data_IF_635979750574
#
_entry.id   IF_635979750574
#
_cell.length_a   1.000
_cell.length_b   1.000
_cell.length_c   1.000
_cell.angle_alpha   90.00
_cell.angle_beta   90.00
_cell.angle_gamma   90.00
#
_symmetry.space_group_name_H-M   'P 1'
#
loop_
_entity.id
_entity.type
_entity.pdbx_description
1 polymer ?
#
# COMPACT_ATOMS: atom_id res chain seq x y z
N UNK A 1 -33.45 -13.58 -12.88
CA UNK A 1 -34.56 -13.71 -11.30
C UNK A 1 -34.65 -12.37 -10.81
N UNK A 2 -35.47 -12.08 -10.55
CA UNK A 2 -36.02 -10.70 -10.46
C UNK A 2 -36.67 -10.08 -9.01
N UNK A 3 -36.02 -9.23 -8.42
CA UNK A 3 -35.58 -9.22 -6.94
C UNK A 3 -36.10 -9.73 -6.06
N UNK A 4 -35.79 -10.75 -5.03
CA UNK A 4 -36.05 -10.86 -3.72
C UNK A 4 -35.93 -9.56 -2.84
N UNK A 5 -37.53 -8.97 -3.19
CA UNK A 5 -37.67 -7.63 -2.27
C UNK A 5 -38.07 -8.01 -0.74
N UNK A 6 -37.53 -7.47 0.40
CA UNK A 6 -38.06 -8.05 1.82
C UNK A 6 -38.18 -6.33 2.25
N UNK A 7 -39.19 -6.69 3.45
CA UNK A 7 -39.07 -5.02 4.19
C UNK A 7 -38.35 -5.47 5.78
N UNK A 8 -37.63 -4.28 6.10
CA UNK A 8 -36.36 -4.88 7.22
C UNK A 8 -36.75 -3.46 7.80
N UNK A 9 -36.04 -3.27 9.19
CA UNK A 9 -36.28 -2.18 9.83
C UNK A 9 -35.06 -2.10 9.75
N UNK A 10 -34.81 -0.55 9.59
CA UNK A 10 -33.06 -0.06 9.47
C UNK A 10 -32.86 1.14 10.70
N UNK A 11 -31.64 0.91 11.36
CA UNK A 11 -31.50 1.47 12.58
C UNK A 11 -31.25 3.34 11.71
N UNK A 12 -32.33 4.38 12.71
CA UNK A 12 -32.41 5.89 12.07
C UNK A 12 -33.11 6.23 11.19
N UNK A 13 -34.22 5.57 10.64
CA UNK A 13 -34.63 5.32 9.79
C UNK A 13 -35.79 4.87 9.66
N UNK A 14 -36.36 3.30 10.38
CA UNK A 14 -37.61 2.98 10.15
C UNK A 14 -37.59 1.70 9.05
N UNK A 15 -39.01 1.22 9.20
CA UNK A 15 -39.22 0.23 8.05
C UNK A 15 -38.92 0.87 6.32
N UNK A 16 -37.51 -0.19 5.73
CA UNK A 16 -37.35 -0.24 4.61
C UNK A 16 -37.63 -0.86 3.77
N UNK A 17 -38.12 -0.96 3.05
CA UNK A 17 -37.96 -2.02 1.18
C UNK A 17 -36.55 -2.00 1.09
N UNK A 18 -36.04 -3.32 0.72
CA UNK A 18 -34.77 -3.69 0.73
C UNK A 18 -34.86 -4.46 -0.34
N UNK A 19 -34.05 -4.08 -1.69
CA UNK A 19 -33.70 -4.90 -2.55
C UNK A 19 -32.33 -5.18 -3.25
N UNK A 20 -32.28 -6.13 -3.59
CA UNK A 20 -31.01 -6.75 -3.87
C UNK A 20 -31.13 -6.21 -5.29
N UNK A 21 -29.92 -5.86 -5.94
CA UNK A 21 -29.44 -5.54 -6.96
C UNK A 21 -27.86 -6.70 -7.20
N UNK A 22 -27.64 -6.29 -8.80
CA UNK A 22 -25.98 -6.76 -9.21
C UNK A 22 -24.92 -6.64 -8.33
N UNK A 23 -25.33 -5.11 -7.74
CA UNK A 23 -23.75 -4.25 -7.93
C UNK A 23 -24.03 -4.00 -6.29
N UNK A 24 -25.13 -4.32 -5.83
CA UNK A 24 -25.52 -3.55 -4.28
C UNK A 24 -27.16 -3.84 -3.34
N UNK A 25 -27.23 -2.91 -2.69
CA UNK A 25 -28.58 -3.28 -1.93
C UNK A 25 -28.80 -1.93 -2.07
N UNK A 26 -30.51 -1.52 -2.59
CA UNK A 26 -30.75 -0.61 -2.28
C UNK A 26 -31.90 -0.54 -1.53
N UNK A 27 -32.61 0.77 -0.64
CA UNK A 27 -33.42 0.24 0.42
C UNK A 27 -34.68 1.83 0.91
N UNK A 28 -35.44 1.74 0.46
CA UNK A 28 -36.81 2.51 0.43
C UNK A 28 -37.12 3.21 1.79
N UNK A 29 -37.08 3.85 2.57
CA UNK A 29 -38.79 4.22 3.25
C UNK A 29 -39.76 3.90 3.20
N UNK A 30 -40.60 3.03 3.57
CA UNK A 30 -42.08 2.74 3.38
C UNK A 30 -42.83 4.08 4.05
N UNK A 31 -42.31 4.30 5.09
CA UNK A 31 -43.26 5.68 5.35
C UNK A 31 -42.62 7.44 4.98
N UNK A 32 -42.65 7.68 3.92
CA UNK A 32 -41.86 9.21 4.19
C UNK A 32 -43.23 10.01 4.70
N UNK A 33 -42.99 10.32 6.42
CA UNK A 33 -43.64 11.35 6.89
C UNK A 33 -43.45 12.76 5.96
N UNK A 34 -44.90 12.86 4.73
CA UNK A 34 -45.30 14.32 4.30
C UNK A 34 -45.63 15.50 5.75
N UNK A 35 -44.68 15.98 6.09
CA UNK A 35 -44.93 17.20 6.41
C UNK A 35 -44.69 18.69 5.85
N UNK A 36 -45.45 18.67 4.42
CA UNK A 36 -44.92 19.93 4.28
C UNK A 36 -45.95 20.65 5.01
N UNK A 37 -45.73 21.88 6.02
CA UNK A 37 -46.36 23.00 6.33
C UNK A 37 -45.36 23.04 7.96
N UNK A 38 -44.45 24.30 7.46
CA UNK A 38 -44.39 25.61 7.90
C UNK A 38 -42.71 25.85 7.46
N UNK A 39 -42.60 27.19 6.85
CA UNK A 39 -41.42 28.05 7.00
C UNK A 39 -40.27 28.12 8.25
N UNK A 40 -39.47 28.16 8.06
CA UNK A 40 -38.72 28.00 9.17
C UNK A 40 -38.05 27.09 10.17
N UNK A 41 -37.52 26.35 9.24
CA UNK A 41 -36.63 24.78 9.98
C UNK A 41 -35.28 24.24 9.14
N UNK A 42 -34.23 25.00 9.20
CA UNK A 42 -32.58 24.27 8.39
C UNK A 42 -33.15 22.85 9.10
N UNK A 43 -33.93 22.10 8.05
CA UNK A 43 -33.64 20.81 8.35
C UNK A 43 -31.75 20.01 8.29
N UNK A 44 -31.46 19.71 8.92
CA UNK A 44 -30.21 18.82 8.80
C UNK A 44 -30.44 17.34 8.99
N UNK A 45 -31.12 16.85 8.10
CA UNK A 45 -31.41 15.30 7.73
C UNK A 45 -30.02 15.05 6.73
N UNK A 46 -28.96 14.01 7.46
CA UNK A 46 -28.31 13.64 6.62
C UNK A 46 -28.27 12.60 5.16
N UNK A 47 -28.81 13.04 4.36
CA UNK A 47 -29.60 12.59 2.96
C UNK A 47 -28.70 10.97 3.09
N UNK A 48 -29.30 10.52 3.63
CA UNK A 48 -29.10 8.60 3.70
C UNK A 48 -28.76 8.40 2.19
N UNK A 49 -27.77 7.46 2.22
CA UNK A 49 -27.48 7.04 0.37
C UNK A 49 -28.72 6.27 0.56
N UNK A 50 -29.40 6.35 -0.56
CA UNK A 50 -30.58 4.97 -0.88
C UNK A 50 -29.94 3.71 -1.56
N UNK A 51 -28.75 3.70 -2.15
CA UNK A 51 -27.79 2.60 -2.11
C UNK A 51 -26.55 2.60 -1.61
N UNK A 52 -26.41 1.12 -1.28
CA UNK A 52 -25.11 0.68 -1.02
C UNK A 52 -24.24 -0.06 -1.90
N UNK A 53 -23.22 0.07 -2.43
CA UNK A 53 -22.53 -0.85 -3.30
C UNK A 53 -21.47 -1.92 -2.57
N UNK A 54 -22.43 -3.11 -2.93
CA UNK A 54 -21.28 -4.03 -2.76
C UNK A 54 -19.64 -4.26 -2.65
N UNK A 55 -18.70 -3.92 -3.62
CA UNK A 55 -17.54 -2.94 -3.68
C UNK A 55 -17.24 -1.91 -2.46
N UNK A 56 -18.16 -1.57 -1.62
CA UNK A 56 -17.77 -0.47 -0.22
C UNK A 56 -18.00 -1.39 0.99
N UNK A 57 -18.82 -2.58 0.90
CA UNK A 57 -19.07 -3.24 2.01
C UNK A 57 -17.89 -4.35 2.48
N UNK A 58 -17.12 -4.09 3.37
CA UNK A 58 -16.07 -5.22 4.20
C UNK A 58 -16.41 -6.31 5.05
N UNK A 59 -18.02 -6.32 5.86
CA UNK A 59 -18.19 -7.40 6.37
C UNK A 59 -19.52 -7.40 6.55
N UNK A 60 -20.18 -8.29 6.79
CA UNK A 60 -21.80 -8.68 7.57
C UNK A 60 -21.33 -9.53 8.84
N UNK A 61 -22.08 -9.29 9.51
CA UNK A 61 -21.81 -9.61 11.06
C UNK A 61 -23.36 -10.03 11.80
N UNK A 62 -24.02 -11.02 12.22
CA UNK A 62 -24.87 -11.10 13.16
C UNK A 62 -24.49 -10.87 14.52
N UNK A 63 -25.83 -10.01 14.80
CA UNK A 63 -26.29 -9.60 16.03
C UNK A 63 -27.28 -9.70 16.94
N UNK A 64 -26.60 -10.47 18.51
CA UNK A 64 -27.63 -10.50 19.52
C UNK A 64 -29.13 -10.02 19.57
N UNK A 65 -30.21 -10.48 19.54
CA UNK A 65 -31.49 -9.83 19.72
C UNK A 65 -31.33 -8.60 20.63
N UNK A 66 -32.07 -7.42 20.08
CA UNK A 66 -31.74 -6.15 20.92
C UNK A 66 -32.50 -5.00 20.06
N UNK A 67 -32.35 -3.59 20.49
CA UNK A 67 -33.23 -2.94 19.99
C UNK A 67 -32.70 -1.89 18.79
N UNK A 68 -33.70 -1.78 18.07
CA UNK A 68 -33.29 -0.99 16.59
C UNK A 68 -34.24 0.45 16.60
N UNK A 69 -33.20 1.37 16.70
CA UNK A 69 -33.82 2.71 17.00
C UNK A 69 -34.58 3.05 15.63
N UNK A 70 -35.88 4.07 15.95
CA UNK A 70 -36.12 4.95 14.81
C UNK A 70 -35.70 5.53 14.79
N UNK A 71 -36.36 6.74 13.12
CA UNK A 71 -35.63 7.90 13.45
C UNK A 71 -36.11 8.83 14.50
N UNK A 72 -34.93 9.72 14.45
CA UNK A 72 -34.83 10.53 15.54
C UNK A 72 -35.84 12.08 15.90
N UNK A 73 -36.88 12.14 14.82
CA UNK A 73 -37.96 13.19 14.36
C UNK A 73 -39.36 12.61 15.11
N UNK A 74 -39.40 11.58 15.37
CA UNK A 74 -40.59 11.75 16.16
C UNK A 74 -41.26 11.92 17.47
N UNK A 75 -41.40 13.25 17.01
CA UNK A 75 -42.10 14.22 18.55
C UNK A 75 -43.14 13.63 19.25
N UNK A 76 -43.54 12.28 20.10
CA UNK A 76 -43.97 11.76 20.76
C UNK A 76 -42.80 12.01 22.23
N UNK A 77 -42.62 12.66 22.48
CA UNK A 77 -42.15 12.81 24.09
C UNK A 77 -43.81 12.52 24.56
N UNK A 78 -43.63 11.64 25.64
CA UNK A 78 -45.22 11.10 26.51
C UNK A 78 -45.72 10.37 25.22
N UNK A 79 -45.31 8.85 25.31
CA UNK A 79 -46.12 7.45 25.78
C UNK A 79 -44.59 6.34 25.43
N UNK A 80 -44.06 5.86 26.38
CA UNK A 80 -43.61 4.37 26.21
C UNK A 80 -42.71 4.31 25.09
N UNK A 81 -41.78 4.81 24.83
CA UNK A 81 -40.31 3.99 23.64
C UNK A 81 -40.73 2.87 23.50
N UNK A 82 -41.32 2.52 22.36
CA UNK A 82 -41.33 1.07 21.83
C UNK A 82 -40.37 0.27 21.19
N UNK A 83 -38.87 0.24 21.65
CA UNK A 83 -37.57 -0.01 21.95
C UNK A 83 -37.96 -1.58 21.72
N UNK A 84 -38.36 -1.91 19.87
CA UNK A 84 -38.99 -3.13 19.89
C UNK A 84 -37.81 -4.09 19.75
N UNK A 85 -37.90 -5.11 20.59
CA UNK A 85 -36.27 -5.85 20.25
C UNK A 85 -36.53 -6.71 19.12
N UNK A 86 -35.19 -6.52 18.34
CA UNK A 86 -35.81 -7.68 17.37
C UNK A 86 -34.71 -8.32 16.66
N UNK A 87 -34.40 -9.61 15.97
CA UNK A 87 -33.16 -10.23 15.68
C UNK A 87 -32.19 -8.99 14.29
N UNK A 88 -30.69 -9.31 14.46
CA UNK A 88 -30.48 -8.38 13.76
C UNK A 88 -28.88 -8.83 13.03
N UNK A 89 -28.82 -7.91 12.24
CA UNK A 89 -27.35 -8.17 11.33
C UNK A 89 -26.78 -6.57 10.67
N UNK A 90 -25.32 -6.33 11.20
CA UNK A 90 -24.77 -5.03 10.76
C UNK A 90 -24.33 -5.59 9.11
N UNK A 91 -24.37 -5.02 8.52
CA UNK A 91 -23.52 -4.50 7.11
C UNK A 91 -22.89 -3.30 7.42
N UNK A 92 -21.37 -3.79 7.24
CA UNK A 92 -19.76 -3.06 7.74
C UNK A 92 -19.76 -2.39 6.20
N UNK A 93 -19.53 -1.48 6.07
CA UNK A 93 -19.24 -0.59 5.03
C UNK A 93 -18.24 0.65 5.17
N UNK A 94 -17.55 1.62 4.09
CA UNK A 94 -17.15 2.18 3.75
C UNK A 94 -17.85 3.73 3.63
N UNK A 95 -17.04 4.89 3.98
CA UNK A 95 -17.75 6.19 3.34
C UNK A 95 -16.84 7.14 3.54
N UNK A 96 -16.99 7.98 2.97
CA UNK A 96 -16.05 9.57 2.94
C UNK A 96 -16.92 10.12 3.82
N UNK A 97 -16.85 11.07 4.75
CA UNK A 97 -16.66 12.23 5.45
C UNK A 97 -17.05 13.53 4.43
N UNK A 98 -18.47 14.27 4.53
CA UNK A 98 -19.03 15.17 3.40
C UNK A 98 -18.25 16.64 4.13
N UNK A 99 -17.62 16.80 4.98
CA UNK A 99 -16.52 17.51 5.65
C UNK A 99 -15.18 17.35 5.68
N UNK A 100 -14.47 15.94 5.65
CA UNK A 100 -13.06 15.53 4.80
C UNK A 100 -13.33 14.18 4.42
N UNK A 101 -13.44 14.72 3.11
CA UNK A 101 -13.38 13.60 1.78
C UNK A 101 -12.14 12.59 1.82
N UNK A 102 -11.00 13.18 2.13
CA UNK A 102 -9.96 12.32 2.41
C UNK A 102 -10.28 11.49 2.89
N UNK A 103 -10.22 10.79 4.31
CA UNK A 103 -10.27 9.72 4.71
C UNK A 103 -11.37 8.49 4.56
N UNK A 104 -11.32 7.82 4.40
CA UNK A 104 -12.39 6.51 4.33
C UNK A 104 -12.35 5.98 5.60
N UNK A 105 -13.97 5.90 6.07
CA UNK A 105 -13.85 5.86 7.57
C UNK A 105 -15.31 4.68 7.13
N UNK A 106 -15.05 3.73 8.20
CA UNK A 106 -15.86 2.55 8.35
C UNK A 106 -17.77 3.13 8.89
N UNK A 107 -18.55 2.61 8.21
CA UNK A 107 -19.85 2.79 8.87
C UNK A 107 -20.75 1.62 8.96
N UNK A 108 -22.02 1.35 9.51
CA UNK A 108 -22.80 0.29 10.04
C UNK A 108 -23.77 0.58 9.44
N UNK A 109 -24.66 0.04 8.70
CA UNK A 109 -25.99 -0.29 8.41
C UNK A 109 -26.54 -1.49 9.12
N UNK A 110 -27.27 -0.89 9.92
CA UNK A 110 -28.05 -1.99 11.12
C UNK A 110 -29.30 -2.39 10.75
N UNK A 111 -29.20 -3.34 10.45
CA UNK A 111 -30.70 -4.09 10.02
C UNK A 111 -31.50 -5.38 10.66
N UNK A 112 -32.84 -5.05 10.99
CA UNK A 112 -33.32 -5.69 11.63
C UNK A 112 -35.19 -6.64 10.75
N UNK A 113 -35.26 -7.29 11.87
CA UNK A 113 -36.34 -8.38 11.33
C UNK A 113 -36.82 -8.61 13.11
N UNK A 114 -38.06 -9.34 12.71
CA UNK A 114 -38.81 -10.17 13.77
C UNK A 114 -38.97 -11.48 13.62
N UNK A 115 -38.49 -11.72 12.52
CA UNK A 115 -37.90 -13.29 12.55
C UNK A 115 -36.47 -13.42 12.08
N UNK A 116 -35.94 -14.28 12.95
CA UNK A 116 -34.28 -14.75 13.06
C UNK A 116 -33.98 -15.10 11.80
N UNK A 117 -34.68 -15.90 11.02
CA UNK A 117 -34.43 -16.91 9.70
C UNK A 117 -34.92 -15.98 8.72
N UNK A 118 -35.31 -14.53 8.78
CA UNK A 118 -34.71 -13.90 7.87
C UNK A 118 -33.92 -13.10 7.91
N UNK A 119 -33.60 -13.07 9.11
CA UNK A 119 -32.25 -11.89 9.16
C UNK A 119 -30.72 -12.98 8.71
N UNK A 120 -30.59 -14.12 9.19
CA UNK A 120 -30.16 -15.28 8.83
C UNK A 120 -29.64 -14.62 7.09
N UNK A 121 -30.97 -14.83 6.48
CA UNK A 121 -30.72 -15.38 5.10
C UNK A 121 -30.28 -14.07 3.97
N UNK A 122 -30.66 -12.92 5.16
CA UNK A 122 -30.56 -11.47 4.21
C UNK A 122 -28.57 -11.26 4.93
N UNK A 123 -28.35 -11.95 5.35
CA UNK A 123 -26.95 -11.52 5.84
C UNK A 123 -25.83 -12.76 5.06
N UNK A 124 -26.44 -14.30 5.10
CA UNK A 124 -25.68 -14.92 4.62
C UNK A 124 -25.95 -14.69 2.86
N UNK A 125 -26.89 -14.40 1.92
CA UNK A 125 -27.29 -13.44 0.93
C UNK A 125 -26.09 -12.20 0.50
N UNK A 126 -25.96 -11.33 1.40
CA UNK A 126 -25.26 -10.26 1.35
C UNK A 126 -23.77 -10.74 1.48
N UNK A 127 -23.51 -11.71 2.64
CA UNK A 127 -22.23 -11.98 2.84
C UNK A 127 -21.69 -13.12 1.54
N UNK A 128 -22.66 -13.98 0.48
CA UNK A 128 -22.49 -14.46 -1.05
C UNK A 128 -22.16 -13.25 -1.93
N UNK A 129 -23.14 -12.54 -1.79
CA UNK A 129 -22.64 -11.46 -2.60
C UNK A 129 -21.21 -11.01 -2.66
N UNK A 130 -20.82 -10.68 -1.75
CA UNK A 130 -19.36 -9.52 -0.97
C UNK A 130 -18.35 -10.68 -1.76
N UNK A 131 -18.57 -12.44 -0.65
CA UNK A 131 -17.51 -13.31 -1.16
C UNK A 131 -17.25 -13.21 -2.97
N UNK A 132 -18.06 -13.41 -3.82
CA UNK A 132 -18.07 -13.15 -5.71
C UNK A 132 -17.36 -11.83 -5.94
N UNK A 133 -16.68 -11.40 -4.82
CA UNK A 133 -15.87 -9.78 -5.52
C UNK A 133 -14.67 -10.44 -5.73
N UNK A 134 -14.03 -10.84 -6.83
CA UNK A 134 -12.86 -11.53 -7.08
C UNK A 134 -11.72 -10.53 -6.99
N UNK A 135 -11.48 -9.39 -6.58
CA UNK A 135 -10.41 -8.73 -6.47
C UNK A 135 -10.22 -8.53 -4.93
N UNK A 136 -10.56 -9.68 -3.79
CA UNK A 136 -10.70 -9.21 -2.67
C UNK A 136 -9.55 -10.03 -2.25
N UNK A 137 -8.62 -9.84 -1.40
CA UNK A 137 -7.88 -10.87 -0.85
C UNK A 137 -8.49 -11.86 -0.03
N UNK A 138 -7.83 -13.10 0.84
CA UNK A 138 -8.22 -13.69 1.47
C UNK A 138 -6.81 -14.17 2.17
N UNK A 139 -6.28 -14.16 2.12
CA UNK A 139 -4.77 -14.60 2.89
C UNK A 139 -3.74 -13.73 2.66
N UNK A 140 -2.95 -12.82 3.51
CA UNK A 140 -2.12 -11.71 3.37
C UNK A 140 -0.80 -12.28 4.05
N UNK A 141 0.09 -11.71 3.86
CA UNK A 141 1.33 -11.54 4.73
C UNK A 141 1.49 -10.44 4.81
N UNK A 142 2.38 -10.15 6.18
CA UNK A 142 1.68 -8.54 7.18
C UNK A 142 2.94 -8.24 7.92
N UNK A 143 4.44 -7.70 7.47
CA UNK A 143 5.44 -7.09 8.03
C UNK A 143 5.42 -6.15 8.65
N UNK A 144 5.52 -6.17 9.98
CA UNK A 144 4.92 -4.76 10.84
C UNK A 144 6.81 -4.37 11.30
N UNK A 145 7.17 -3.51 11.08
CA UNK A 145 7.90 -2.81 12.12
C UNK A 145 8.02 -2.15 12.76
N UNK A 146 8.09 -2.40 14.03
CA UNK A 146 7.93 -2.14 15.45
C UNK A 146 7.95 -0.38 15.46
N UNK A 147 9.32 -0.26 15.66
CA UNK A 147 10.11 0.93 15.81
C UNK A 147 9.80 2.20 14.34
N UNK A 148 9.22 1.99 13.73
CA UNK A 148 8.09 3.26 12.66
C UNK A 148 7.81 3.81 13.43
N UNK A 149 7.92 5.46 12.61
CA UNK A 149 7.36 6.62 13.09
C UNK A 149 7.38 6.64 14.35
N UNK A 150 8.02 7.26 15.12
CA UNK A 150 8.54 6.88 16.76
C UNK A 150 7.60 6.07 17.09
N UNK A 151 7.85 4.60 16.77
CA UNK A 151 7.29 3.34 17.49
C UNK A 151 5.59 3.00 17.18
N UNK A 152 5.49 3.80 16.46
CA UNK A 152 3.71 3.61 16.11
C UNK A 152 3.49 2.29 15.45
N UNK A 153 4.07 1.74 14.72
CA UNK A 153 3.98 0.41 13.80
C UNK A 153 3.54 -0.74 14.49
N UNK A 154 3.68 -1.26 15.98
CA UNK A 154 2.70 -1.60 16.68
C UNK A 154 1.13 -1.58 16.78
N UNK A 155 0.94 -0.46 17.13
CA UNK A 155 -0.11 0.35 17.36
C UNK A 155 -0.89 0.79 16.17
N UNK A 156 -0.35 1.05 15.03
CA UNK A 156 -1.28 1.22 14.09
C UNK A 156 -2.04 -0.50 13.30
N UNK A 157 -0.84 -1.01 13.24
CA UNK A 157 -1.19 -2.43 13.24
C UNK A 157 -2.27 -2.82 14.19
N UNK A 158 -2.28 -2.95 15.50
CA UNK A 158 -2.96 -3.03 16.83
C UNK A 158 -4.53 -2.78 16.18
N UNK A 159 -4.05 -1.33 15.89
CA UNK A 159 -5.59 -0.52 15.27
C UNK A 159 -6.46 -0.88 14.12
N UNK A 160 -5.60 -1.71 13.23
CA UNK A 160 -6.21 -2.08 11.79
C UNK A 160 -6.74 -3.78 11.61
N UNK A 161 -5.93 -4.35 12.38
CA UNK A 161 -6.08 -5.74 12.54
C UNK A 161 -7.31 -6.18 12.56
N UNK A 162 -7.98 -5.96 13.55
CA UNK A 162 -9.91 -5.69 13.98
C UNK A 162 -10.65 -5.85 12.47
N UNK A 163 -10.11 -5.14 11.63
CA UNK A 163 -10.79 -4.67 10.45
C UNK A 163 -10.75 -5.96 9.08
N UNK A 164 -9.68 -6.38 9.32
CA UNK A 164 -8.79 -7.44 8.36
C UNK A 164 -9.94 -8.82 9.58
N UNK A 165 -9.64 -9.14 10.34
CA UNK A 165 -10.48 -10.16 11.01
C UNK A 165 -11.91 -9.84 10.33
N UNK A 166 -12.38 -9.01 11.01
CA UNK A 166 -13.80 -8.78 10.46
C UNK A 166 -14.26 -9.11 8.93
N UNK A 167 -13.29 -8.32 8.00
CA UNK A 167 -13.53 -8.60 6.83
C UNK A 167 -13.29 -10.59 6.25
N UNK A 168 -12.93 -11.14 7.48
CA UNK A 168 -12.53 -12.55 7.02
C UNK A 168 -11.53 -13.09 5.96
N UNK A 169 -10.57 -11.33 6.70
CA UNK A 169 -9.06 -11.42 5.34
C UNK A 169 -7.71 -12.71 6.89
N UNK A 170 -7.56 -13.46 5.79
CA UNK A 170 -6.58 -14.31 7.03
C UNK A 170 -5.28 -13.05 7.07
N UNK A 171 -4.58 -13.37 8.04
CA UNK A 171 -2.98 -12.17 8.03
C UNK A 171 -2.12 -13.33 8.41
N UNK A 172 -0.98 -13.27 8.28
CA UNK A 172 0.04 -14.01 8.65
C UNK A 172 1.31 -13.04 8.95
N UNK A 173 1.09 -12.23 10.42
CA UNK A 173 1.97 -11.42 11.18
C UNK A 173 3.26 -11.73 11.54
N UNK A 174 4.95 -10.96 10.74
CA UNK A 174 5.73 -10.84 11.21
C UNK A 174 6.37 -9.55 11.55
N UNK A 175 6.62 -9.38 13.16
CA UNK A 175 7.57 -8.01 13.22
C UNK A 175 8.93 -8.41 12.49
N UNK A 176 9.32 -7.31 11.85
CA UNK A 176 10.79 -6.77 11.53
C UNK A 176 11.55 -7.22 12.81
N UNK A 177 12.92 -7.78 13.22
CA UNK A 177 13.75 -7.60 14.60
C UNK A 177 15.00 -6.41 13.93
N UNK A 178 14.95 -6.91 12.53
CA UNK A 178 16.53 -5.81 11.65
C UNK A 178 16.25 -5.33 10.49
N UNK A 179 16.94 -4.34 10.04
CA UNK A 179 17.06 -3.72 8.48
C UNK A 179 17.37 -5.44 7.26
N UNK A 180 16.89 -5.74 6.10
CA UNK A 180 16.99 -6.63 5.73
C UNK A 180 16.02 -7.81 6.04
N UNK A 181 15.25 -7.57 7.26
CA UNK A 181 14.78 -8.88 7.79
C UNK A 181 13.64 -9.66 6.38
N UNK A 182 12.75 -8.26 6.10
CA UNK A 182 11.60 -8.48 5.31
C UNK A 182 12.15 -9.23 4.16
N UNK A 183 13.17 -8.01 3.58
CA UNK A 183 13.71 -8.78 2.21
C UNK A 183 14.41 -10.14 2.22
N UNK A 184 15.29 -10.63 3.60
CA UNK A 184 15.67 -11.95 3.59
C UNK A 184 14.28 -13.23 3.67
N UNK A 185 13.53 -12.67 4.28
CA UNK A 185 12.33 -13.54 4.29
C UNK A 185 11.38 -13.92 2.95
N UNK A 186 11.33 -12.68 2.27
CA UNK A 186 10.76 -13.00 1.05
C UNK A 186 11.63 -13.63 0.00
N UNK A 187 12.72 -13.27 0.15
CA UNK A 187 14.25 -13.78 -0.87
C UNK A 187 14.06 -15.64 -0.85
N UNK A 188 13.92 -16.02 0.30
CA UNK A 188 14.24 -17.54 0.97
C UNK A 188 13.19 -18.11 0.63
N UNK A 189 11.58 -17.35 0.83
CA UNK A 189 10.40 -18.51 0.92
C UNK A 189 10.46 -18.85 -0.59
N UNK A 190 9.87 -20.00 -0.64
CA UNK A 190 9.38 -20.76 -2.01
C UNK A 190 8.56 -20.41 -2.99
N UNK A 191 8.47 -20.60 -4.10
CA UNK A 191 6.92 -20.41 -4.46
C UNK A 191 5.63 -21.00 -4.50
N UNK A 192 5.55 -22.30 -4.17
CA UNK A 192 4.72 -23.04 -3.28
C UNK A 192 4.28 -22.38 -1.62
N UNK A 193 5.29 -21.53 -1.20
CA UNK A 193 4.76 -20.86 -0.08
C UNK A 193 4.24 -19.73 -0.64
N UNK A 194 4.39 -18.93 -1.23
CA UNK A 194 4.43 -18.09 -1.90
C UNK A 194 2.52 -17.49 -2.43
N UNK A 195 2.50 -18.54 -3.15
CA UNK A 195 1.38 -19.26 -3.76
C UNK A 195 0.04 -19.35 -2.75
N UNK A 196 0.74 -19.60 -1.35
CA UNK A 196 -0.41 -19.52 -0.54
C UNK A 196 -1.05 -17.62 0.13
N UNK A 197 -0.67 -16.99 -0.19
CA UNK A 197 -0.85 -15.78 -0.01
C UNK A 197 -1.23 -14.70 -1.45
N UNK A 198 -2.18 -14.33 -1.28
CA UNK A 198 -2.49 -13.23 -2.12
C UNK A 198 -2.01 -11.74 -2.28
N UNK A 199 -1.18 -11.66 -0.94
CA UNK A 199 0.04 -10.37 -1.38
C UNK A 199 0.51 -9.83 -0.23
N UNK A 200 1.18 -9.19 -0.03
CA UNK A 200 1.87 -8.69 0.86
C UNK A 200 1.87 -7.81 1.45
N UNK A 201 1.86 -7.46 3.21
CA UNK A 201 1.45 -5.88 3.63
C UNK A 201 2.60 -5.38 4.20
N UNK A 202 3.17 -3.76 3.81
CA UNK A 202 4.12 -3.12 4.99
C UNK A 202 3.41 -2.55 5.63
N UNK A 203 3.63 -2.81 7.21
CA UNK A 203 3.22 -1.81 7.80
C UNK A 203 4.02 -1.24 8.08
N UNK A 204 4.15 0.20 8.09
CA UNK A 204 6.01 0.77 8.24
C UNK A 204 5.81 1.96 7.05
N UNK A 205 6.89 2.68 6.63
CA UNK A 205 6.89 3.59 5.34
C UNK A 205 8.00 3.32 4.50
N UNK A 206 8.08 3.80 3.33
CA UNK A 206 8.81 3.21 2.03
C UNK A 206 9.97 2.66 2.11
N UNK A 207 10.79 3.04 3.38
CA UNK A 207 11.79 1.76 3.33
C UNK A 207 11.45 0.19 3.38
N UNK A 208 10.37 -0.19 4.55
CA UNK A 208 10.17 -1.18 4.72
C UNK A 208 9.17 -2.11 3.32
N UNK A 209 8.49 -1.08 2.86
CA UNK A 209 7.69 -1.24 0.89
C UNK A 209 9.19 -1.85 0.14
N UNK A 210 9.86 -0.91 0.38
CA UNK A 210 10.78 -1.43 -0.55
C UNK A 210 12.29 -2.80 -0.48
N UNK A 211 12.06 -3.10 0.75
CA UNK A 211 12.48 -3.95 1.18
C UNK A 211 11.74 -5.21 0.94
N UNK A 212 10.81 -5.18 0.78
CA UNK A 212 9.77 -6.24 0.70
C UNK A 212 9.53 -6.38 -0.87
N UNK A 213 9.39 -5.73 -1.68
CA UNK A 213 9.34 -5.54 -3.02
C UNK A 213 11.08 -5.95 -3.50
N UNK A 214 12.32 -5.41 -2.92
CA UNK A 214 13.47 -6.29 -3.23
C UNK A 214 13.69 -7.45 -2.85
N UNK A 215 12.86 -8.02 -2.11
CA UNK A 215 12.78 -9.38 -1.43
C UNK A 215 12.37 -10.19 -2.40
N UNK A 216 10.98 -9.55 -3.38
CA UNK A 216 10.06 -10.29 -3.82
C UNK A 216 10.89 -10.60 -5.09
N UNK A 217 11.21 -9.58 -5.75
CA UNK A 217 11.87 -9.45 -7.30
C UNK A 217 13.43 -10.02 -7.39
N UNK A 218 14.39 -9.96 -6.52
CA UNK A 218 15.68 -10.63 -6.52
C UNK A 218 15.93 -11.90 -7.34
N UNK A 219 14.88 -12.93 -6.64
CA UNK A 219 15.10 -14.19 -7.30
C UNK A 219 13.53 -14.06 -8.08
N UNK A 220 12.92 -13.41 -8.57
CA UNK A 220 11.91 -13.53 -9.18
C UNK A 220 11.48 -12.70 -10.29
N UNK A 221 12.01 -11.58 -10.63
CA UNK A 221 12.14 -11.15 -11.77
C UNK A 221 13.35 -10.85 -12.37
N UNK A 222 13.32 -11.36 -13.70
CA UNK A 222 14.15 -11.37 -14.62
C UNK A 222 14.12 -10.27 -15.81
N UNK A 223 15.10 -9.98 -15.76
CA UNK A 223 15.17 -8.38 -16.97
C UNK A 223 16.30 -8.28 -17.37
N UNK A 224 16.20 -7.81 -18.53
CA UNK A 224 17.65 -7.17 -19.71
C UNK A 224 18.22 -6.20 -18.75
N UNK A 225 19.27 -5.90 -18.39
CA UNK A 225 20.07 -4.66 -17.61
C UNK A 225 19.94 -3.65 -19.05
N UNK A 226 20.47 -2.69 -18.10
CA UNK A 226 19.94 -1.32 -19.19
C UNK A 226 21.69 -1.47 -19.44
N UNK A 227 22.08 -0.66 -20.63
CA UNK A 227 23.46 -0.62 -21.40
C UNK A 227 24.40 -0.45 -20.05
N UNK A 228 25.68 -0.95 -20.31
CA UNK A 228 27.22 -0.46 -19.34
C UNK A 228 27.11 0.68 -19.73
N UNK A 229 28.04 1.67 -18.78
CA UNK A 229 28.27 2.96 -19.04
C UNK A 229 29.36 3.00 -20.10
N UNK A 230 29.98 2.20 -20.83
CA UNK A 230 30.80 2.34 -21.62
C UNK A 230 30.24 1.91 -22.74
N UNK A 231 28.81 0.85 -22.94
CA UNK A 231 28.12 0.85 -23.44
C UNK A 231 26.93 1.70 -24.55
N UNK A 232 26.67 2.75 -23.58
CA UNK A 232 26.08 3.91 -23.45
C UNK A 232 26.95 4.83 -24.44
N UNK A 233 28.49 4.88 -24.52
CA UNK A 233 29.27 5.46 -25.02
C UNK A 233 29.22 5.28 -26.82
N UNK A 234 28.57 3.56 -26.92
CA UNK A 234 28.54 3.34 -28.33
C UNK A 234 27.11 3.77 -28.91
N UNK A 235 26.43 4.14 -28.12
CA UNK A 235 24.62 4.45 -28.39
C UNK A 235 24.83 5.66 -28.92
N UNK A 236 25.58 6.61 -28.53
CA UNK A 236 25.86 8.06 -29.27
C UNK A 236 26.01 8.04 -30.69
N UNK A 237 26.90 6.72 -31.23
CA UNK A 237 26.27 7.05 -32.77
C UNK A 237 25.07 6.96 -33.63
N UNK A 238 24.50 6.25 -32.97
CA UNK A 238 23.13 5.69 -33.91
C UNK A 238 21.87 6.30 -33.31
N UNK A 239 21.76 7.01 -32.16
CA UNK A 239 20.93 7.79 -31.45
C UNK A 239 21.29 9.25 -31.54
N UNK A 240 20.33 10.20 -31.73
CA UNK A 240 20.46 11.35 -31.03
C UNK A 240 20.55 12.01 -29.44
N UNK A 241 21.38 10.96 -28.56
CA UNK A 241 21.81 11.24 -26.81
C UNK A 241 22.63 12.60 -27.14
N UNK A 242 21.92 13.34 -26.09
CA UNK A 242 22.21 14.31 -25.44
C UNK A 242 23.58 14.58 -24.50
N UNK A 243 24.69 14.53 -24.65
CA UNK A 243 25.46 14.56 -23.39
C UNK A 243 25.09 16.39 -23.18
N UNK A 244 25.11 16.29 -21.39
CA UNK A 244 25.17 16.99 -21.09
C UNK A 244 26.47 16.95 -19.93
N UNK A 245 27.38 17.39 -20.01
CA UNK A 245 28.24 18.18 -19.29
C UNK A 245 28.91 18.90 -18.61
N UNK A 246 28.36 19.60 -17.12
CA UNK A 246 27.95 20.58 -16.45
C UNK A 246 29.62 21.31 -16.62
N UNK A 247 30.33 22.09 -17.04
CA UNK A 247 31.22 22.27 -17.37
C UNK A 247 30.89 23.93 -16.65
N UNK A 248 31.53 23.88 -15.07
CA UNK A 248 31.73 24.58 -14.30
C UNK A 248 33.07 26.11 -15.01
N UNK A 249 31.87 27.01 -15.06
CA UNK A 249 32.53 28.47 -15.54
C UNK A 249 34.61 28.46 -15.25
N UNK A 250 35.23 28.45 -16.46
CA UNK A 250 36.51 29.03 -16.01
C UNK A 250 36.31 30.32 -16.66
N UNK A 251 37.54 31.15 -15.99
CA UNK A 251 37.86 32.41 -15.32
C UNK A 251 39.11 32.09 -15.14
N UNK A 252 40.27 32.23 -15.55
CA UNK A 252 41.80 32.76 -15.87
C UNK A 252 42.07 33.70 -14.21
N UNK A 253 43.20 33.19 -13.61
CA UNK A 253 44.63 33.19 -14.39
C UNK A 253 45.69 33.26 -13.06
N UNK A 254 46.95 32.59 -13.50
CA UNK A 254 48.29 31.76 -13.00
C UNK A 254 48.51 32.79 -11.98
N UNK A 255 49.22 32.33 -11.21
CA UNK A 255 50.81 32.24 -10.67
C UNK A 255 50.48 31.11 -9.28
N UNK A 256 51.47 30.49 -9.53
CA UNK A 256 53.45 30.25 -9.77
C UNK A 256 53.53 29.84 -8.43
N UNK A 257 54.35 28.62 -8.68
CA UNK A 257 55.31 27.89 -8.16
C UNK A 257 54.95 27.43 -6.17
N UNK A 258 54.50 26.43 -5.98
CA UNK A 258 55.73 25.23 -4.80
C UNK A 258 56.01 24.38 -4.82
N UNK A 259 56.50 23.52 -4.87
CA UNK A 259 56.41 22.04 -4.58
C UNK A 259 56.60 21.52 -3.31
N UNK A 260 56.09 20.85 -2.75
CA UNK A 260 56.10 19.95 -2.10
C UNK A 260 55.12 18.69 -1.89
N UNK A 261 56.20 17.39 -2.08
CA UNK A 261 55.60 16.27 -2.55
C UNK A 261 55.68 15.84 -1.02
N UNK A 262 54.65 15.34 -0.92
CA UNK A 262 54.68 14.52 0.67
C UNK A 262 53.81 13.23 0.39
N UNK A 263 54.84 11.99 0.19
CA UNK A 263 54.06 10.82 0.02
C UNK A 263 52.97 10.48 1.49
N UNK A 264 52.01 10.58 1.26
CA UNK A 264 51.03 9.88 2.21
C UNK A 264 50.47 8.64 1.64
N UNK A 265 50.42 7.61 1.93
CA UNK A 265 50.53 6.31 1.54
C UNK A 265 49.06 6.40 2.36
N UNK A 266 48.11 5.92 0.80
CA UNK A 266 46.25 5.95 1.23
C UNK A 266 46.38 4.12 0.46
N UNK A 267 46.25 3.08 0.92
CA UNK A 267 45.76 1.68 0.14
C UNK A 267 44.94 1.91 1.37
N UNK A 268 43.96 2.72 1.25
CA UNK A 268 42.43 2.05 1.36
C UNK A 268 41.34 1.65 0.84
N UNK A 269 40.77 0.55 0.07
CA UNK A 269 39.95 0.61 -0.49
C UNK A 269 38.32 1.01 -0.25
N UNK A 270 37.94 2.16 -0.68
CA UNK A 270 36.74 3.37 -0.31
C UNK A 270 35.76 2.43 -0.70
N UNK A 271 35.36 0.80 -0.52
CA UNK A 271 33.94 -0.16 -0.91
C UNK A 271 33.64 0.29 0.07
N UNK A 272 33.20 0.78 0.82
CA UNK A 272 32.32 1.16 2.04
C UNK A 272 30.69 1.20 1.43
N UNK A 273 29.93 -0.03 1.10
CA UNK A 273 28.77 0.28 0.79
C UNK A 273 27.87 1.03 1.39
N UNK A 274 26.84 1.90 0.99
CA UNK A 274 26.41 2.32 1.56
C UNK A 274 24.82 1.41 1.35
N UNK A 275 24.12 1.14 3.01
CA UNK A 275 22.59 1.44 2.94
C UNK A 275 21.98 -0.63 2.67
N UNK A 276 22.48 -1.53 2.87
CA UNK A 276 22.05 -2.51 3.71
C UNK A 276 22.36 -3.90 3.38
N UNK A 277 23.55 -3.90 4.53
CA UNK A 277 24.57 -4.80 5.07
C UNK A 277 23.36 -5.62 4.93
N UNK A 278 23.67 -6.91 3.87
CA UNK A 278 23.08 -8.53 3.96
C UNK A 278 24.64 -9.04 5.30
N UNK A 279 23.83 -9.20 6.55
CA UNK A 279 25.03 -9.76 7.40
C UNK A 279 24.50 -11.34 6.99
N UNK A 280 26.04 -12.29 6.55
CA UNK A 280 25.33 -13.39 6.24
C UNK A 280 24.59 -14.38 7.28
N UNK A 281 23.67 -15.21 6.52
CA UNK A 281 22.68 -15.87 6.93
C UNK A 281 23.66 -16.90 7.97
N UNK A 282 22.57 -16.37 9.32
CA UNK A 282 22.71 -17.04 10.60
C UNK A 282 21.57 -18.19 10.52
N UNK A 283 22.07 -19.23 10.12
CA UNK A 283 20.68 -20.36 10.11
C UNK A 283 20.12 -20.08 11.41
N UNK A 284 18.85 -19.75 10.88
CA UNK A 284 17.63 -20.37 11.94
C UNK A 284 17.34 -22.02 11.64
N UNK A 285 17.55 -22.82 13.02
CA UNK A 285 17.36 -23.84 13.32
C UNK A 285 16.00 -24.12 13.36
N UNK A 286 15.78 -24.94 12.26
CA UNK A 286 13.90 -25.29 11.76
C UNK A 286 14.64 -27.05 11.86
N UNK A 287 14.07 -27.66 12.42
CA UNK A 287 14.22 -29.19 13.03
C UNK A 287 14.02 -30.48 12.12
N UNK A 288 15.22 -30.59 11.13
CA UNK A 288 15.15 -31.22 10.25
C UNK A 288 14.70 -33.02 11.33
N UNK A 289 13.37 -33.50 10.71
CA UNK A 289 13.49 -34.72 11.05
C UNK A 289 12.89 -35.69 10.02
N UNK A 290 13.23 -36.23 9.79
CA UNK A 290 13.46 -37.36 8.98
C UNK A 290 12.74 -37.64 7.26
N UNK A 291 14.04 -37.38 6.26
CA UNK A 291 14.00 -37.96 4.96
C UNK A 291 13.68 -39.59 5.29
N UNK A 292 12.64 -40.32 4.59
CA UNK A 292 12.39 -41.54 3.91
C UNK A 292 12.44 -41.41 2.58
N UNK A 293 13.04 -42.02 1.92
CA UNK A 293 12.81 -42.48 0.41
C UNK A 293 11.37 -43.45 -0.15
N UNK A 294 10.19 -42.28 -0.61
CA UNK A 294 9.50 -42.72 -2.01
C UNK A 294 9.85 -42.26 -3.45
N UNK A 295 9.21 -42.75 -3.88
CA UNK A 295 9.56 -42.27 -5.29
C UNK A 295 9.10 -41.28 -6.11
N UNK A 296 9.90 -40.70 -6.79
CA UNK A 296 9.16 -39.07 -7.32
C UNK A 296 7.61 -39.20 -8.44
N UNK A 297 6.48 -39.27 -8.08
CA UNK A 297 5.62 -38.75 -8.65
C UNK A 297 5.27 -37.39 -8.04
N UNK A 298 5.52 -35.85 -8.50
CA UNK A 298 5.66 -34.90 -7.80
C UNK A 298 5.14 -33.67 -8.51
N UNK A 299 3.91 -32.74 -8.52
CA UNK A 299 3.96 -32.16 -9.60
C UNK A 299 4.54 -30.88 -8.98
N UNK A 300 5.71 -30.61 -10.66
CA UNK A 300 6.58 -29.44 -10.56
C UNK A 300 5.59 -28.44 -10.04
N UNK A 301 5.55 -27.47 -8.75
CA UNK A 301 4.97 -26.15 -8.80
C UNK A 301 5.33 -24.58 -9.80
N UNK A 302 4.91 -24.72 -10.46
CA UNK A 302 5.26 -23.39 -11.33
C UNK A 302 5.87 -22.05 -10.53
N UNK A 303 7.35 -22.05 -11.63
CA UNK A 303 8.13 -21.01 -11.14
C UNK A 303 6.88 -19.54 -11.27
N UNK A 304 6.97 -18.88 -9.87
CA UNK A 304 6.56 -17.49 -9.85
C UNK A 304 7.63 -16.50 -10.34
N UNK A 305 6.84 -15.98 -11.31
CA UNK A 305 7.51 -14.35 -12.05
C UNK A 305 6.89 -13.64 -11.60
N UNK A 306 7.04 -12.00 -11.62
CA UNK A 306 6.97 -10.96 -11.94
C UNK A 306 7.09 -9.73 -13.13
N UNK A 307 6.46 -9.31 -13.19
CA UNK A 307 5.05 -8.78 -13.10
C UNK A 307 3.88 -9.64 -13.22
N UNK A 308 2.95 -9.79 -12.17
CA UNK A 308 1.88 -10.73 -12.34
C UNK A 308 0.41 -10.43 -11.93
N UNK A 309 -0.79 -10.99 -12.03
CA UNK A 309 -2.13 -10.20 -11.88
C UNK A 309 -2.04 -10.55 -10.85
N UNK A 310 -1.99 -11.71 -9.72
CA UNK A 310 -2.40 -12.19 -8.47
C UNK A 310 -1.95 -11.54 -7.42
N UNK A 311 -0.52 -11.53 -7.07
CA UNK A 311 -0.04 -11.28 -5.95
C UNK A 311 -0.11 -9.24 -5.70
N UNK A 312 -0.34 -9.02 -4.52
CA UNK A 312 -0.44 -7.33 -4.32
C UNK A 312 0.56 -7.40 -3.34
N UNK A 313 0.95 -6.03 -3.12
CA UNK A 313 1.57 -5.26 -2.41
C UNK A 313 0.46 -4.27 -2.05
N UNK A 314 0.47 -4.22 -0.32
CA UNK A 314 0.04 -3.34 0.07
C UNK A 314 0.63 -2.44 1.21
N UNK A 315 0.40 -1.38 1.46
CA UNK A 315 0.77 -0.41 2.73
C UNK A 315 -0.02 -0.05 3.59
N UNK A 316 0.48 -0.15 4.78
CA UNK A 316 0.06 0.96 5.67
C UNK A 316 0.96 2.10 6.62
N UNK A 317 0.65 3.10 6.64
CA UNK A 317 1.51 4.55 7.07
C UNK A 317 1.82 4.47 7.82
N UNK A 318 3.13 4.03 8.12
CA UNK A 318 3.81 4.27 9.70
C UNK A 318 4.95 4.99 9.72
N UNK A 319 5.25 5.46 8.36
CA UNK A 319 6.89 6.09 8.27
C UNK A 319 6.72 7.79 8.47
N UNK A 320 7.44 8.36 8.19
CA UNK A 320 7.95 9.76 8.67
C UNK A 320 7.89 10.29 6.90
N UNK A 321 8.09 9.74 5.74
CA UNK A 321 8.17 10.21 4.33
C UNK A 321 6.08 10.08 4.03
N UNK A 322 6.36 8.69 4.05
CA UNK A 322 4.96 8.02 3.44
C UNK A 322 4.81 8.56 1.83
N UNK A 323 5.83 8.62 0.99
CA UNK A 323 5.61 8.98 -0.03
C UNK A 323 4.77 8.34 -1.35
N UNK A 324 5.17 6.59 -0.65
CA UNK A 324 4.74 5.60 -1.60
C UNK A 324 2.93 5.70 -1.56
N UNK A 325 2.51 5.65 -0.05
CA UNK A 325 1.13 5.63 0.33
C UNK A 325 0.30 6.91 0.41
N UNK A 326 1.22 8.22 0.31
CA UNK A 326 0.57 9.61 -0.27
C UNK A 326 -0.12 9.24 -1.74
N UNK A 327 1.05 8.78 -2.61
CA UNK A 327 0.62 8.52 -4.15
C UNK A 327 -0.30 7.55 -4.76
N UNK A 328 -0.72 6.07 -3.70
CA UNK A 328 -1.29 5.97 -3.70
C UNK A 328 -2.83 5.43 -3.07
N UNK A 329 -3.02 6.17 -2.07
CA UNK A 329 -4.22 6.07 -1.18
C UNK A 329 -4.73 7.75 -1.02
N UNK A 330 -3.77 8.50 -1.01
CA UNK A 330 -4.19 10.30 -1.13
C UNK A 330 -4.11 10.67 0.25
N UNK A 331 -3.90 9.92 1.39
CA UNK A 331 -3.86 10.27 3.05
C UNK A 331 -2.94 9.41 3.77
N UNK A 332 -2.27 9.38 4.80
CA UNK A 332 -1.29 8.94 5.79
C UNK A 332 -2.33 8.64 6.71
N UNK A 333 -3.42 7.84 6.24
CA UNK A 333 -4.18 7.41 7.53
C UNK A 333 -4.15 5.70 7.48
N UNK A 334 -4.17 4.89 8.55
CA UNK A 334 -4.28 3.66 8.77
C UNK A 334 -5.10 2.44 8.51
N UNK A 335 -6.12 3.73 8.91
CA UNK A 335 -7.49 2.69 8.73
C UNK A 335 -8.04 2.74 7.27
N UNK A 336 -7.81 4.11 6.27
CA UNK A 336 -7.70 4.40 5.28
C UNK A 336 -7.13 2.90 4.05
N UNK A 337 -5.67 2.61 4.57
CA UNK A 337 -5.14 2.08 3.64
C UNK A 337 -5.93 0.55 4.33
N UNK A 338 -6.22 0.27 5.10
CA UNK A 338 -6.40 -1.43 5.65
C UNK A 338 -7.39 -1.27 4.77
N UNK A 339 -8.65 -0.47 4.92
CA UNK A 339 -9.91 -0.68 4.99
C UNK A 339 -9.93 -0.97 2.71
N UNK A 340 -9.13 0.02 1.69
CA UNK A 340 -8.57 -0.24 0.66
C UNK A 340 -8.25 -1.31 0.32
N UNK A 341 -6.80 -1.93 1.07
CA UNK A 341 -6.81 -3.43 0.86
C UNK A 341 -7.48 -4.27 1.38
N UNK A 342 -8.38 -4.28 2.29
CA UNK A 342 -9.49 -5.64 2.47
C UNK A 342 -10.73 -5.52 1.37
N UNK A 343 -10.76 -4.29 0.73
CA UNK A 343 -11.78 -4.09 -0.41
C UNK A 343 -10.99 -4.83 -1.42
N UNK A 344 -10.01 -5.06 -1.90
CA UNK A 344 -9.12 -5.11 -3.19
C UNK A 344 -9.05 -3.98 -3.87
N UNK A 345 -8.94 -2.88 -3.49
CA UNK A 345 -8.95 -1.84 -4.45
C UNK A 345 -7.22 -1.83 -4.46
N UNK A 346 -7.26 -1.72 -6.12
CA UNK A 346 -5.66 -1.52 -7.04
C UNK A 346 -5.05 -0.39 -7.63
N UNK A 347 -4.04 -0.21 -7.59
CA UNK A 347 -3.31 0.98 -8.49
C UNK A 347 -2.31 0.27 -9.26
N UNK A 348 -1.90 0.40 -10.50
CA UNK A 348 -0.78 0.12 -10.71
C UNK A 348 0.63 1.53 -10.29
N UNK A 349 1.56 0.69 -10.08
CA UNK A 349 3.12 1.50 -9.83
C UNK A 349 3.92 1.12 -10.78
N UNK A 350 4.55 1.94 -11.01
CA UNK A 350 5.81 2.09 -12.11
C UNK A 350 7.35 1.75 -10.99
N UNK A 351 7.95 0.60 -11.57
CA UNK A 351 9.28 0.54 -10.59
C UNK A 351 10.36 0.67 -11.30
N UNK A 352 11.34 1.22 -10.89
CA UNK A 352 12.38 1.60 -11.38
C UNK A 352 14.01 0.29 -10.83
N UNK A 353 14.47 -0.14 -12.25
CA UNK A 353 15.45 -0.71 -11.73
C UNK A 353 16.93 0.22 -11.66
N UNK A 354 17.53 -0.36 -11.15
CA UNK A 354 18.64 0.50 -10.81
C UNK A 354 20.12 -0.44 -10.48
N UNK A 355 20.71 -0.60 -11.74
CA UNK A 355 21.86 -1.41 -12.16
C UNK A 355 23.53 -0.74 -11.45
N UNK A 356 24.24 -1.36 -11.08
CA UNK A 356 25.32 -0.53 -10.20
C UNK A 356 26.09 -1.87 -11.19
N UNK A 357 27.23 -1.00 -11.55
CA UNK A 357 28.22 -1.77 -12.37
C UNK A 357 29.37 -1.58 -11.86
N UNK A 358 30.15 -3.15 -11.93
CA UNK A 358 31.27 -2.77 -10.96
C UNK A 358 32.37 -2.34 -11.30
N UNK A 359 33.78 -1.39 -11.28
CA UNK A 359 34.52 -1.38 -12.06
C UNK A 359 35.45 -1.68 -12.70
N UNK A 360 35.82 -2.91 -12.00
CA UNK A 360 36.78 -3.79 -12.53
C UNK A 360 36.17 -5.11 -13.75
N UNK A 361 36.36 -5.17 -14.94
CA UNK A 361 36.60 -5.89 -16.11
C UNK A 361 36.69 -7.40 -16.41
N UNK A 362 37.80 -7.29 -15.15
CA UNK A 362 38.08 -8.80 -14.95
C UNK A 362 37.82 -9.74 -13.64
N UNK A 363 36.78 -10.74 -13.93
CA UNK A 363 36.13 -11.91 -13.55
C UNK A 363 34.36 -11.63 -13.37
N UNK A 364 34.13 -12.64 -13.48
CA UNK A 364 32.32 -12.81 -13.84
C UNK A 364 31.67 -12.56 -12.55
N UNK A 365 31.97 -10.91 -12.52
CA UNK A 365 30.88 -10.76 -10.77
C UNK A 365 29.88 -9.53 -11.28
N UNK A 366 29.08 -10.41 -11.54
CA UNK A 366 27.24 -9.93 -12.12
C UNK A 366 27.46 -8.76 -11.59
N UNK A 367 26.69 -7.41 -12.07
CA UNK A 367 25.92 -6.23 -11.22
C UNK A 367 24.90 -6.46 -10.70
N UNK A 368 25.16 -5.84 -9.59
CA UNK A 368 24.19 -5.30 -8.65
C UNK A 368 22.82 -4.65 -8.57
N UNK A 369 21.90 -5.32 -8.85
CA UNK A 369 20.58 -5.08 -9.14
C UNK A 369 19.40 -4.73 -7.61
N UNK A 370 18.82 -3.14 -7.89
CA UNK A 370 18.00 -2.68 -6.96
C UNK A 370 16.46 -2.44 -7.57
N UNK A 371 15.33 -2.37 -6.84
CA UNK A 371 14.15 -1.65 -7.10
C UNK A 371 14.12 -0.75 -6.56
N UNK A 372 13.27 0.47 -7.06
CA UNK A 372 12.71 1.69 -6.15
C UNK A 372 11.56 2.04 -6.39
N UNK A 373 10.47 2.06 -5.71
CA UNK A 373 9.18 2.45 -5.86
C UNK A 373 9.07 4.26 -5.95
N UNK A 374 9.36 4.87 -5.69
CA UNK A 374 9.80 6.16 -5.45
C UNK A 374 10.32 7.12 -5.91
N UNK A 375 11.52 6.95 -5.29
CA UNK A 375 13.20 7.70 -6.33
C UNK A 375 14.06 7.16 -5.82
N UNK A 376 15.17 7.22 -6.47
CA UNK A 376 16.28 6.84 -6.07
C UNK A 376 17.41 8.58 -6.66
N UNK A 377 18.54 8.56 -5.86
CA UNK A 377 19.01 10.01 -5.80
C UNK A 377 20.11 10.17 -6.02
N UNK A 378 21.04 10.54 -6.21
CA UNK A 378 22.49 11.10 -6.47
C UNK A 378 22.82 12.65 -5.89
N UNK A 379 24.24 12.77 -5.59
CA UNK A 379 24.63 14.26 -4.99
C UNK A 379 24.10 14.77 -3.85
N UNK A 380 23.69 16.00 -3.65
CA UNK A 380 23.33 16.79 -2.56
C UNK A 380 22.05 15.83 -2.25
N UNK A 381 20.62 15.90 -3.38
CA UNK A 381 19.40 14.84 -2.24
C UNK A 381 19.72 13.13 -1.99
N UNK A 382 20.90 12.76 -2.25
CA UNK A 382 21.49 11.51 -1.96
C UNK A 382 22.24 11.39 -0.42
N UNK A 383 22.59 12.58 -0.20
CA UNK A 383 23.71 13.11 0.84
C UNK A 383 22.79 13.45 1.82
N UNK A 384 21.34 14.08 1.65
CA UNK A 384 20.42 14.94 2.69
C UNK A 384 19.84 13.07 2.91
N UNK A 385 19.08 12.48 1.80
CA UNK A 385 18.59 11.08 2.38
C UNK A 385 19.53 10.78 3.49
N UNK A 386 20.96 10.38 3.14
CA UNK A 386 22.19 9.44 4.08
C UNK A 386 22.54 10.17 5.15
N UNK A 387 22.26 11.70 5.18
CA UNK A 387 22.77 12.15 6.67
C UNK A 387 21.71 12.06 7.67
N UNK A 388 20.12 12.40 6.86
CA UNK A 388 19.13 11.94 7.78
C UNK A 388 18.55 10.92 8.48
N UNK A 389 19.58 10.03 8.39
CA UNK A 389 19.28 8.61 8.72
C UNK A 389 20.02 8.80 10.22
N UNK A 390 21.01 9.36 10.30
CA UNK A 390 21.62 9.65 12.02
C UNK A 390 20.13 10.29 12.89
N UNK A 391 19.39 11.31 12.06
CA UNK A 391 18.16 11.56 12.55
C UNK A 391 17.12 11.40 12.86
N UNK A 392 16.63 9.84 12.66
CA UNK A 392 15.34 9.19 12.88
C UNK A 392 14.48 10.33 13.94
N UNK A 393 15.17 10.49 14.89
CA UNK A 393 14.17 10.49 16.39
C UNK A 393 13.48 11.79 16.07
N UNK A 394 14.26 12.78 15.26
CA UNK A 394 13.43 13.67 15.12
C UNK A 394 12.07 13.52 13.85
N UNK A 395 11.89 12.82 13.47
CA UNK A 395 10.77 12.53 12.32
C UNK A 395 11.13 13.46 11.07
N UNK A 396 10.09 13.71 10.60
CA UNK A 396 10.17 14.64 9.25
C UNK A 396 10.86 15.70 9.47
N UNK A 397 11.28 16.69 10.51
CA UNK A 397 12.40 17.65 10.82
C UNK A 397 13.92 17.22 10.42
N UNK A 398 13.87 16.27 10.16
CA UNK A 398 15.55 15.62 10.26
C UNK A 398 15.72 15.93 8.56
N UNK A 399 14.88 16.37 7.47
CA UNK A 399 14.83 16.54 6.30
C UNK A 399 15.72 18.15 5.92
N UNK A 400 15.10 19.10 6.71
CA UNK A 400 15.10 20.44 6.68
C UNK A 400 16.63 20.58 7.33
N UNK A 401 16.68 20.13 8.57
CA UNK A 401 18.43 20.13 9.54
C UNK A 401 19.24 19.05 8.35
N UNK A 402 19.28 17.81 8.08
CA UNK A 402 20.19 17.27 7.22
C UNK A 402 20.00 18.09 5.86
N UNK A 403 19.40 18.65 5.19
CA UNK A 403 19.08 19.64 4.34
C UNK A 403 20.21 20.77 4.46
N UNK A 404 19.83 21.36 5.33
CA UNK A 404 21.04 22.41 5.91
C UNK A 404 22.38 22.14 5.78
N UNK A 405 22.81 21.21 6.82
CA UNK A 405 23.70 20.62 7.09
C UNK A 405 24.69 20.54 5.86
N UNK A 406 24.33 19.27 4.57
CA UNK A 406 24.77 19.10 3.47
C UNK A 406 25.20 20.44 2.62
N UNK A 407 23.93 21.49 2.72
CA UNK A 407 24.12 22.37 1.98
C UNK A 407 25.58 23.77 2.12
N UNK A 408 25.06 24.08 3.75
CA UNK A 408 26.18 24.51 4.03
C UNK A 408 27.85 23.90 3.91
N UNK A 409 28.19 22.70 4.01
CA UNK A 409 29.10 21.80 3.22
C UNK A 409 29.55 21.93 1.72
N UNK A 410 28.77 22.35 0.91
CA UNK A 410 29.00 23.00 -0.31
C UNK A 410 29.92 22.34 -1.40
N UNK A 411 29.36 20.99 -1.75
CA UNK A 411 30.04 19.92 -1.80
C UNK A 411 29.82 20.03 -3.38
N UNK A 412 30.59 19.95 -4.75
CA UNK A 412 29.82 19.78 -5.94
C UNK A 412 29.55 18.62 -6.23
N UNK A 413 29.28 17.51 -6.98
CA UNK A 413 29.37 16.44 -7.48
C UNK A 413 29.76 16.19 -9.06
N UNK A 414 30.78 15.64 -9.22
CA UNK A 414 31.10 15.69 -10.45
C UNK A 414 30.34 14.28 -11.06
N UNK A 415 29.22 14.54 -12.59
CA UNK A 415 28.85 13.24 -12.82
C UNK A 415 28.51 13.63 -14.58
N UNK A 416 28.16 12.56 -15.07
CA UNK A 416 27.48 12.25 -16.30
C UNK A 416 26.63 11.37 -16.81
N UNK A 417 25.39 12.32 -17.08
CA UNK A 417 24.24 11.81 -18.06
C UNK A 417 23.96 11.60 -18.69
N UNK A 418 23.88 10.30 -19.09
CA UNK A 418 23.22 9.91 -20.21
C UNK A 418 22.03 8.90 -20.29
N UNK A 419 20.86 10.02 -20.92
CA UNK A 419 19.29 9.55 -20.82
C UNK A 419 18.77 8.95 -22.25
N UNK A 420 18.26 8.18 -22.64
CA UNK A 420 17.28 8.41 -23.65
C UNK A 420 15.43 8.61 -23.54
N UNK A 421 15.23 9.66 -24.01
CA UNK A 421 14.33 10.37 -24.18
C UNK A 421 12.85 9.20 -24.68
N UNK A 422 11.97 9.21 -24.40
CA UNK A 422 10.71 8.20 -24.36
C UNK A 422 10.21 9.07 -25.69
N UNK A 423 10.18 8.36 -26.37
CA UNK A 423 9.67 8.87 -28.18
C UNK A 423 7.98 9.05 -28.02
N UNK A 424 7.90 10.47 -28.08
CA UNK A 424 6.02 10.34 -28.05
C UNK A 424 5.09 9.62 -28.71
N UNK A 425 5.41 8.92 -29.14
CA UNK A 425 4.35 7.61 -29.58
C UNK A 425 3.37 6.92 -29.35
N UNK A 426 3.39 6.67 -27.93
CA UNK A 426 2.96 5.61 -27.26
C UNK A 426 1.29 6.22 -26.95
N UNK A 427 1.44 7.86 -27.30
CA UNK A 427 0.34 8.12 -26.95
C UNK A 427 -1.39 8.04 -27.91
N UNK A 428 -1.07 7.49 -28.79
CA UNK A 428 -1.49 7.20 -29.98
C UNK A 428 -3.04 6.12 -30.21
N UNK A 429 -2.23 5.16 -29.53
CA UNK A 429 -2.88 3.86 -29.11
C UNK A 429 -3.51 3.06 -28.12
N UNK A 430 -4.76 3.05 -27.78
CA UNK A 430 -5.37 2.53 -26.91
C UNK A 430 -5.19 2.14 -25.79
N UNK A 431 -5.38 3.68 -25.12
CA UNK A 431 -5.93 3.39 -23.48
C UNK A 431 -5.62 4.53 -23.22
N UNK A 432 -7.07 5.49 -23.00
CA UNK A 432 -7.78 6.96 -22.67
C UNK A 432 -7.36 6.49 -21.01
N UNK A 433 -7.08 6.76 -20.26
CA UNK A 433 -7.15 6.98 -19.01
C UNK A 433 -8.24 7.44 -18.94
N UNK A 434 -9.35 7.09 -17.95
CA UNK A 434 -10.72 7.10 -17.93
C UNK A 434 -10.33 8.94 -17.02
N UNK A 435 -10.95 10.07 -17.31
CA UNK A 435 -10.94 11.20 -17.05
C UNK A 435 -11.59 11.31 -15.21
N UNK A 436 -10.11 10.80 -14.37
CA UNK A 436 -10.08 11.33 -13.05
C UNK A 436 -10.42 12.59 -13.24
N UNK A 437 -11.60 12.99 -13.38
CA UNK A 437 -12.19 14.05 -13.09
C UNK A 437 -12.71 14.18 -11.79
N UNK A 438 -12.30 15.00 -11.19
CA UNK A 438 -11.98 14.99 -9.52
C UNK A 438 -13.57 16.21 -9.29
N UNK A 439 -14.23 15.75 -9.31
CA UNK A 439 -15.16 16.49 -8.53
C UNK A 439 -15.84 15.83 -7.69
#
# INVERSE_FOLDING_TARGET
MQGDGGVLFLSGVGEVTVAVAHDGLSFQPLHLDVSSSCWSSITMQPKLQSKLQFSDVYAVEHLDVGPVCGPWNTRTVVQGKRNTEMNRFVVHAITRSRKQPSPWVPCEYMFGHKDLETCKTWAEHISGCINKEQDRPKNLMVFVHPLCGKGRGCKNWEMVAPLFERAKVKTKVIFTERAGHAYATLASLSDKELKKFDGVIAVGGDGLFNEILNGLLSTRHKNSYPPTPEGCRYFGSNYKCQEYTNNGVSNNMATGDDVNVLSGNLNTPDDHEPLLSTAQSTGLDISSSNLSDEPCNGDQVPFVSFPNNWFRLGIIPSGSTDAIVLSTTGERDPVTSALLIILGRRISLDIAQVVRWKSSPTAEVLPTVRYAASFAGYGFYGEVIRESENYRWMGPARYDFSGTMVFLKHRSYEARVAFLEASNTIYQEGLRPSELQVR
#
